data_IF_089414803830
#
_entry.id   IF_089414803830
#
_cell.length_a   1.000
_cell.length_b   1.000
_cell.length_c   1.000
_cell.angle_alpha   90.00
_cell.angle_beta   90.00
_cell.angle_gamma   90.00
#
_symmetry.space_group_name_H-M   'P 1'
#
loop_
_entity.id
_entity.type
_entity.pdbx_description
1 polymer ?
#
# COMPACT_ATOMS: atom_id res chain seq x y z
N UNK A 1 20.08 -7.22 36.73
CA UNK A 1 20.09 -6.55 36.04
C UNK A 1 19.67 -5.39 36.04
N UNK A 2 20.71 -3.88 35.75
CA UNK A 2 20.37 -2.86 36.01
C UNK A 2 19.22 -2.34 34.85
N UNK A 3 18.02 -1.42 35.26
CA UNK A 3 16.98 -0.94 34.46
C UNK A 3 17.58 -0.57 32.56
N UNK A 4 18.44 -0.19 32.86
CA UNK A 4 19.21 0.57 31.37
C UNK A 4 19.17 -0.81 30.26
N UNK A 5 19.78 -2.08 30.71
CA UNK A 5 20.11 -3.37 30.45
C UNK A 5 18.59 -3.80 30.14
N UNK A 6 17.77 -4.21 30.97
CA UNK A 6 16.65 -4.10 30.99
C UNK A 6 15.94 -3.93 29.59
N UNK A 7 15.82 -2.55 29.69
CA UNK A 7 15.33 -1.55 28.27
C UNK A 7 15.76 -2.05 27.12
N UNK A 8 17.29 -2.24 26.94
CA UNK A 8 17.83 -2.73 25.96
C UNK A 8 17.60 -3.64 25.77
N UNK A 9 17.37 -4.87 26.34
CA UNK A 9 16.41 -6.06 26.14
C UNK A 9 15.61 -6.11 25.45
N UNK A 10 14.34 -4.99 26.22
CA UNK A 10 12.93 -4.98 25.72
C UNK A 10 13.16 -4.98 24.00
N UNK A 11 14.01 -3.94 23.76
CA UNK A 11 14.11 -3.34 22.47
C UNK A 11 14.67 -4.29 21.58
N UNK A 12 15.72 -5.07 21.69
CA UNK A 12 16.05 -6.05 20.79
C UNK A 12 14.78 -7.03 21.06
N UNK A 13 14.07 -7.46 21.78
CA UNK A 13 13.21 -8.48 21.29
C UNK A 13 11.96 -8.03 20.68
N UNK A 14 11.45 -6.48 21.06
CA UNK A 14 10.83 -5.74 20.13
C UNK A 14 11.32 -6.18 18.14
N UNK A 15 12.68 -5.56 18.36
CA UNK A 15 12.84 -5.95 17.16
C UNK A 15 13.05 -7.28 16.12
N UNK A 16 13.42 -7.82 17.10
CA UNK A 16 13.57 -9.57 16.73
C UNK A 16 11.89 -9.89 16.50
N UNK A 17 11.08 -9.67 17.12
CA UNK A 17 10.00 -10.16 17.71
C UNK A 17 9.80 -10.98 18.45
N UNK A 18 10.92 -11.69 19.42
CA UNK A 18 11.05 -12.82 20.48
C UNK A 18 10.24 -12.19 21.53
N UNK A 19 8.62 -12.79 21.34
CA UNK A 19 7.81 -12.81 22.17
C UNK A 19 8.57 -12.99 23.84
N UNK A 20 8.68 -14.71 23.43
CA UNK A 20 9.41 -15.42 24.72
C UNK A 20 10.37 -14.70 25.37
N UNK A 21 11.47 -14.07 25.07
CA UNK A 21 12.71 -13.82 25.79
C UNK A 21 12.24 -12.69 26.24
N UNK A 22 10.64 -11.72 25.66
CA UNK A 22 10.32 -10.43 26.28
C UNK A 22 10.04 -10.70 26.90
N UNK A 23 8.66 -11.97 27.72
CA UNK A 23 7.95 -12.30 28.49
C UNK A 23 9.19 -12.81 29.93
N UNK A 24 10.18 -13.36 29.52
CA UNK A 24 10.84 -13.65 30.90
C UNK A 24 11.57 -12.58 31.30
N UNK A 25 11.88 -11.69 30.62
CA UNK A 25 12.42 -10.71 30.98
C UNK A 25 11.30 -9.70 31.77
N UNK A 26 9.77 -9.56 31.76
CA UNK A 26 8.56 -9.13 32.01
C UNK A 26 8.20 -9.48 33.26
N UNK A 27 8.51 -10.86 33.25
CA UNK A 27 8.63 -12.13 35.00
C UNK A 27 9.29 -11.15 35.45
N UNK A 28 10.72 -11.20 34.91
CA UNK A 28 11.94 -10.62 36.17
C UNK A 28 11.85 -9.07 36.58
N UNK A 29 11.09 -8.91 35.52
CA UNK A 29 10.77 -6.89 35.92
C UNK A 29 9.36 -7.20 37.28
N UNK A 30 8.26 -7.68 37.29
CA UNK A 30 7.64 -8.06 38.35
C UNK A 30 7.85 -8.51 39.61
N UNK A 31 8.91 -9.90 39.63
CA UNK A 31 9.50 -10.37 40.80
C UNK A 31 10.70 -9.14 41.40
N UNK A 32 11.31 -8.61 40.70
CA UNK A 32 11.88 -7.29 40.80
C UNK A 32 11.27 -6.14 41.72
N UNK A 33 9.95 -5.81 41.91
CA UNK A 33 9.51 -4.80 41.57
C UNK A 33 9.34 -3.47 41.06
N UNK A 34 10.53 -3.78 39.53
CA UNK A 34 10.86 -2.56 38.75
C UNK A 34 9.80 -2.11 38.08
N UNK A 35 9.09 -2.48 38.03
CA UNK A 35 7.88 -1.97 36.86
C UNK A 35 7.17 -0.74 37.81
N UNK A 36 7.09 -0.59 38.49
CA UNK A 36 6.50 0.59 39.36
C UNK A 36 7.73 1.93 40.12
N UNK A 37 9.18 1.17 39.75
CA UNK A 37 9.82 2.32 39.83
C UNK A 37 10.79 3.16 38.19
N UNK A 38 10.10 2.69 37.62
CA UNK A 38 10.48 3.17 36.45
C UNK A 38 9.31 3.41 34.78
N UNK A 39 8.77 4.55 34.74
CA UNK A 39 7.89 4.29 33.87
C UNK A 39 8.66 4.19 32.16
N UNK A 40 9.53 4.21 31.89
CA UNK A 40 10.75 4.10 30.96
C UNK A 40 10.30 2.22 30.62
N UNK A 41 10.26 1.92 32.16
CA UNK A 41 10.24 0.00 31.81
C UNK A 41 9.30 -0.33 31.19
N UNK A 42 8.19 -0.05 31.90
CA UNK A 42 6.81 -0.12 31.58
C UNK A 42 6.50 0.25 30.40
N UNK A 43 7.13 1.57 28.94
CA UNK A 43 6.49 1.76 28.25
C UNK A 43 7.21 1.01 26.94
N UNK A 44 8.66 0.40 27.60
CA UNK A 44 9.33 -0.59 26.78
C UNK A 44 8.96 -2.05 26.77
N UNK A 45 8.13 -2.03 28.02
CA UNK A 45 7.27 -3.51 28.02
C UNK A 45 6.22 -3.73 27.20
N UNK A 46 5.60 -1.99 27.37
CA UNK A 46 4.10 -2.12 26.13
C UNK A 46 4.27 -2.30 24.36
N UNK A 47 5.53 -1.60 24.35
CA UNK A 47 6.54 -1.11 23.21
C UNK A 47 6.55 -2.75 22.39
N UNK A 48 7.53 -3.38 23.63
CA UNK A 48 7.73 -4.66 23.17
C UNK A 48 6.83 -5.73 22.73
N UNK A 49 5.57 -6.15 23.61
CA UNK A 49 4.32 -6.23 23.31
C UNK A 49 3.80 -6.13 22.01
N UNK A 50 3.50 -4.73 22.15
CA UNK A 50 2.94 -4.10 20.36
C UNK A 50 3.75 -4.61 19.26
N UNK A 51 5.37 -4.62 19.63
CA UNK A 51 5.31 -4.54 18.16
C UNK A 51 6.03 -6.62 17.97
N UNK A 52 5.66 -7.09 18.54
CA UNK A 52 5.50 -8.78 19.08
C UNK A 52 4.16 -8.98 18.21
N UNK A 53 2.99 -8.21 18.28
CA UNK A 53 1.66 -8.30 17.80
C UNK A 53 0.59 -9.27 19.40
N UNK A 54 1.73 -9.05 20.25
CA UNK A 54 0.82 -9.00 21.65
C UNK A 54 -0.21 -8.07 22.42
N UNK A 55 -1.17 -7.24 21.37
CA UNK A 55 -1.58 -6.39 22.23
C UNK A 55 -2.65 -6.41 23.08
N UNK A 56 -3.19 -7.63 23.58
CA UNK A 56 -3.93 -8.13 24.95
C UNK A 56 -2.95 -7.60 26.58
N UNK A 57 -1.65 -8.31 26.01
CA UNK A 57 -0.65 -8.35 27.40
C UNK A 57 0.22 -6.54 27.25
N UNK A 58 0.10 -5.74 25.96
CA UNK A 58 0.80 -4.95 26.23
C UNK A 58 -0.36 -3.58 26.63
N UNK A 59 -2.08 -4.00 27.23
CA UNK A 59 -2.47 -3.87 27.34
C UNK A 59 -2.74 -3.14 28.85
N UNK A 60 -2.67 -4.85 29.06
CA UNK A 60 -2.63 -5.65 30.69
C UNK A 60 -1.62 -4.71 31.66
N UNK A 61 -0.08 -4.67 30.46
CA UNK A 61 1.07 -3.82 31.03
C UNK A 61 0.60 -2.31 31.19
N UNK A 62 0.00 -1.52 30.58
CA UNK A 62 -0.72 -0.11 30.34
C UNK A 62 -1.34 -0.48 31.46
N UNK A 63 -2.19 -0.82 31.99
CA UNK A 63 -3.38 -0.73 32.77
C UNK A 63 -2.48 -1.04 34.43
N UNK A 64 -1.58 -2.04 34.13
CA UNK A 64 -0.56 -2.26 35.97
C UNK A 64 -0.21 -0.87 35.61
N UNK A 65 0.16 -0.02 35.41
CA UNK A 65 1.21 1.25 35.81
C UNK A 65 0.63 2.22 36.38
N UNK A 66 1.25 2.53 37.74
CA UNK A 66 0.77 3.64 38.87
C UNK A 66 0.53 4.59 38.11
N UNK A 67 1.77 5.06 36.99
CA UNK A 67 1.61 6.41 36.27
C UNK A 67 1.82 6.41 35.16
N UNK A 68 0.73 6.96 34.53
CA UNK A 68 0.89 6.77 32.73
C UNK A 68 0.66 8.08 32.18
N UNK A 69 2.33 8.33 31.64
CA UNK A 69 2.52 9.65 30.82
C UNK A 69 1.79 9.54 29.45
N UNK A 70 2.42 10.21 28.60
CA UNK A 70 1.96 10.60 27.13
C UNK A 70 2.54 9.57 26.54
N UNK A 71 3.40 9.40 26.84
CA UNK A 71 4.27 8.33 26.19
C UNK A 71 3.75 7.11 26.11
N UNK A 72 3.43 6.51 27.25
CA UNK A 72 2.70 5.47 27.70
C UNK A 72 1.56 4.79 26.72
N UNK A 73 0.40 6.42 26.63
CA UNK A 73 -0.53 6.47 25.74
C UNK A 73 -0.08 6.09 24.42
N UNK A 74 1.03 6.87 23.73
CA UNK A 74 0.94 6.69 22.51
C UNK A 74 1.70 5.73 21.78
N UNK A 75 2.36 5.05 23.04
CA UNK A 75 3.01 3.46 22.93
C UNK A 75 1.75 2.52 22.10
N UNK A 76 1.34 2.79 23.26
CA UNK A 76 -0.11 1.92 23.65
C UNK A 76 -1.21 1.92 22.34
N UNK A 77 -1.83 3.47 22.00
CA UNK A 77 -2.42 3.66 20.84
C UNK A 77 -1.83 3.84 19.43
N UNK A 78 -0.55 3.49 19.28
CA UNK A 78 0.74 3.12 18.64
C UNK A 78 0.77 1.75 18.05
N UNK A 79 0.90 0.89 18.89
CA UNK A 79 0.75 -0.04 19.09
C UNK A 79 -0.67 -0.49 18.35
N UNK A 80 -2.00 -0.47 18.62
CA UNK A 80 -3.46 -0.53 18.05
C UNK A 80 -3.17 -0.11 16.18
N UNK A 81 -3.02 1.64 16.26
CA UNK A 81 -2.63 1.42 15.06
C UNK A 81 -1.87 0.93 14.05
N UNK A 82 -0.62 0.11 14.55
CA UNK A 82 0.02 -0.06 13.43
C UNK A 82 -0.24 -2.14 13.48
N UNK A 83 -1.16 -2.45 14.14
CA UNK A 83 -1.76 -3.99 14.08
C UNK A 83 -3.64 -3.60 13.41
N UNK A 84 -3.70 -2.18 12.54
CA UNK A 84 -4.76 -2.29 12.12
C UNK A 84 -6.13 -2.26 13.10
N UNK A 85 -5.93 -1.69 14.21
CA UNK A 85 -7.32 -1.76 14.70
C UNK A 85 -7.53 -0.13 15.56
N UNK A 86 -7.68 0.71 14.35
CA UNK A 86 -7.99 1.64 14.35
C UNK A 86 -9.35 2.32 14.87
N UNK A 87 -10.13 1.44 15.29
CA UNK A 87 -10.75 1.92 15.89
C UNK A 87 -10.93 1.99 17.93
N UNK A 88 -10.03 1.02 18.04
CA UNK A 88 -9.57 0.94 19.29
C UNK A 88 -8.55 1.46 19.51
N UNK A 89 -7.69 2.36 18.95
CA UNK A 89 -6.74 3.50 18.92
C UNK A 89 -7.57 4.88 19.11
N UNK A 90 -8.16 4.82 18.20
CA UNK A 90 -9.17 6.73 18.22
C UNK A 90 -10.24 6.63 19.75
N UNK A 91 -10.22 5.14 20.26
CA UNK A 91 -11.16 4.93 21.80
C UNK A 91 -10.21 5.18 22.61
N UNK A 92 -9.01 5.24 22.61
CA UNK A 92 -7.87 5.17 23.83
C UNK A 92 -7.54 6.91 23.64
N UNK A 93 -6.91 7.19 22.57
CA UNK A 93 -7.14 8.47 21.92
C UNK A 93 -8.09 9.82 22.74
N UNK A 94 -8.85 9.40 22.84
CA UNK A 94 -9.66 10.04 23.39
C UNK A 94 -10.17 9.37 24.83
N UNK A 95 -9.89 8.73 25.47
CA UNK A 95 -9.95 8.45 26.81
C UNK A 95 -8.53 8.93 27.50
N UNK A 96 -7.35 9.12 26.60
CA UNK A 96 -6.23 9.90 26.95
C UNK A 96 -7.02 11.40 28.07
N UNK A 97 -7.79 12.01 27.21
CA UNK A 97 -7.83 13.19 27.49
C UNK A 97 -9.00 12.79 29.02
N UNK A 98 -9.19 11.81 29.49
CA UNK A 98 -10.42 12.12 30.83
C UNK A 98 -10.02 10.86 31.67
N UNK A 99 -9.27 10.26 31.64
CA UNK A 99 -8.60 9.12 32.63
C UNK A 99 -7.77 9.36 33.16
N UNK A 100 -6.64 10.55 32.64
CA UNK A 100 -5.41 10.90 33.50
C UNK A 100 -5.27 12.07 33.85
N UNK A 101 -5.95 12.73 34.82
CA UNK A 101 -5.59 14.24 35.08
C UNK A 101 -3.94 14.83 34.65
N UNK A 102 -3.81 15.63 33.81
CA UNK A 102 -2.94 16.20 33.79
C UNK A 102 -2.00 15.97 32.27
N UNK A 103 -2.60 14.48 31.47
CA UNK A 103 -2.11 13.95 30.25
C UNK A 103 -2.67 14.89 28.97
N UNK A 104 -2.16 15.82 28.50
CA UNK A 104 -2.53 16.25 27.16
C UNK A 104 -1.84 15.64 26.15
N UNK A 105 -2.73 15.28 24.65
CA UNK A 105 -2.29 14.99 23.69
C UNK A 105 -1.24 15.80 23.01
N UNK A 106 0.30 15.20 22.28
CA UNK A 106 1.08 15.63 21.96
C UNK A 106 1.05 15.90 20.60
N UNK A 107 1.92 15.95 19.75
CA UNK A 107 2.00 15.86 18.44
C UNK A 107 2.29 14.22 17.75
N UNK A 108 3.03 13.42 18.48
CA UNK A 108 2.52 11.99 18.49
C UNK A 108 1.37 11.43 18.36
N UNK A 109 0.72 11.77 19.73
CA UNK A 109 -0.66 11.09 19.87
C UNK A 109 -1.66 11.69 18.89
N UNK A 110 -1.28 13.10 18.26
CA UNK A 110 -2.22 13.26 16.62
C UNK A 110 -1.85 12.85 15.60
N UNK A 111 -0.50 12.33 15.24
CA UNK A 111 -0.24 11.29 14.26
C UNK A 111 -0.42 9.82 14.50
N UNK A 112 -0.52 9.19 15.42
CA UNK A 112 -1.15 8.06 15.97
C UNK A 112 -2.63 8.39 15.35
N UNK A 113 -3.16 9.33 15.77
CA UNK A 113 -4.86 9.40 15.95
C UNK A 113 -5.13 9.36 13.89
N UNK A 114 -4.81 10.40 13.44
CA UNK A 114 -4.53 10.82 11.80
C UNK A 114 -4.34 9.45 11.64
N UNK A 115 -3.29 8.90 11.47
CA UNK A 115 -3.17 7.58 11.05
C UNK A 115 -4.56 6.44 11.25
N UNK A 116 -4.85 6.50 12.21
CA UNK A 116 -6.13 5.92 12.47
C UNK A 116 -7.05 6.29 11.83
N UNK A 117 -7.66 7.57 11.74
CA UNK A 117 -8.24 7.78 11.13
C UNK A 117 -8.47 7.52 9.27
N UNK A 118 -6.90 7.51 8.80
CA UNK A 118 -6.79 7.34 7.42
C UNK A 118 -6.95 5.31 7.07
N UNK A 119 -6.72 4.85 8.03
CA UNK A 119 -6.75 3.80 7.96
C UNK A 119 -8.04 2.80 8.01
N UNK A 120 -9.28 3.56 8.67
CA UNK A 120 -10.60 3.54 8.93
C UNK A 120 -11.45 4.37 7.84
N UNK A 121 -11.18 5.31 7.22
CA UNK A 121 -11.25 6.10 5.90
C UNK A 121 -11.99 7.27 6.83
N UNK A 122 -12.19 7.21 7.77
CA UNK A 122 -12.84 7.84 8.70
C UNK A 122 -13.44 9.20 8.59
N UNK A 123 -13.50 9.87 7.79
CA UNK A 123 -13.41 11.38 7.30
C UNK A 123 -13.53 12.16 8.71
N UNK A 124 -14.78 11.90 8.74
CA UNK A 124 -15.47 12.87 10.07
C UNK A 124 -14.83 13.18 11.59
N UNK A 125 -14.32 11.71 11.55
CA UNK A 125 -12.70 12.15 13.15
C UNK A 125 -12.24 12.50 12.68
N UNK A 126 -11.58 12.17 11.10
CA UNK A 126 -10.15 12.76 11.28
C UNK A 126 -10.16 14.64 11.23
N UNK A 127 -11.65 15.00 10.61
CA UNK A 127 -11.49 16.73 10.32
C UNK A 127 -12.01 16.75 12.43
N UNK A 128 -12.94 16.30 12.85
CA UNK A 128 -12.67 16.39 14.30
C UNK A 128 -11.09 16.67 14.73
N UNK A 129 -10.25 16.26 14.62
CA UNK A 129 -8.92 16.47 15.08
C UNK A 129 -8.24 17.21 14.35
N UNK A 130 -8.36 17.52 13.41
CA UNK A 130 -7.90 18.33 12.09
C UNK A 130 -8.10 19.71 13.44
N UNK A 131 -9.77 19.91 13.86
CA UNK A 131 -10.36 21.03 14.41
C UNK A 131 -9.18 21.30 15.52
N UNK A 132 -8.62 20.08 16.20
CA UNK A 132 -8.00 20.21 17.65
C UNK A 132 -6.59 20.70 17.24
N UNK A 133 -6.04 20.32 16.39
CA UNK A 133 -4.66 20.44 16.01
C UNK A 133 -4.83 22.30 15.45
N UNK A 134 -6.07 22.76 15.49
CA UNK A 134 -5.81 24.18 14.56
C UNK A 134 -5.77 24.97 16.11
N UNK A 135 -7.29 24.09 17.30
CA UNK A 135 -7.05 25.07 18.05
C UNK A 135 -6.13 24.87 19.19
N UNK A 136 -4.73 23.98 18.65
CA UNK A 136 -3.48 24.12 19.61
C UNK A 136 -2.68 24.52 18.80
N UNK A 137 -3.43 25.39 17.70
CA UNK A 137 -1.92 25.79 16.73
C UNK A 137 -0.76 24.65 16.65
N UNK A 138 -1.05 23.55 16.30
CA UNK A 138 0.22 22.95 15.97
C UNK A 138 -0.04 22.24 14.15
N UNK A 139 -0.56 22.69 13.86
CA UNK A 139 -0.71 22.71 12.22
C UNK A 139 0.27 23.00 11.53
N UNK A 140 0.94 23.85 11.90
CA UNK A 140 2.17 24.29 11.19
C UNK A 140 3.54 23.58 11.49
N UNK A 141 3.50 22.49 12.27
CA UNK A 141 4.38 21.66 12.50
C UNK A 141 4.34 20.55 11.16
N UNK A 142 5.37 20.51 10.33
CA UNK A 142 5.54 19.67 9.32
C UNK A 142 4.90 18.35 9.30
N UNK A 143 5.37 17.32 10.55
CA UNK A 143 4.95 16.37 10.11
C UNK A 143 3.53 15.77 10.44
N UNK A 144 2.65 17.04 11.17
CA UNK A 144 1.62 16.92 11.59
C UNK A 144 0.99 17.01 10.32
N UNK A 145 0.89 18.41 9.04
CA UNK A 145 0.62 18.75 8.12
C UNK A 145 0.57 17.65 6.99
N UNK A 146 1.67 16.70 7.17
CA UNK A 146 2.05 15.79 5.92
C UNK A 146 1.18 14.47 6.47
N UNK A 147 0.95 14.53 7.80
CA UNK A 147 -0.29 13.27 8.25
C UNK A 147 -1.73 13.84 8.25
N UNK A 148 -1.81 14.92 7.81
CA UNK A 148 -3.04 15.56 7.76
C UNK A 148 -3.47 15.65 6.04
N UNK A 149 -2.59 15.77 5.03
CA UNK A 149 -2.21 14.96 3.55
C UNK A 149 -2.84 13.77 3.52
N UNK A 150 -1.78 12.68 4.70
CA UNK A 150 -2.53 11.56 4.44
C UNK A 150 -3.48 10.82 5.19
N UNK A 151 -4.19 11.37 5.87
CA UNK A 151 -4.97 10.98 6.29
C UNK A 151 -6.27 11.58 4.82
N UNK A 152 -6.41 12.88 4.80
CA UNK A 152 -7.39 13.13 3.80
C UNK A 152 -7.24 12.40 2.38
N UNK A 153 -5.73 12.04 2.05
CA UNK A 153 -5.85 11.41 1.20
C UNK A 153 -6.90 9.87 1.17
N UNK A 154 -6.28 9.08 2.22
CA UNK A 154 -6.83 7.72 2.23
C UNK A 154 -8.70 7.83 2.53
N UNK A 155 -8.84 9.14 2.82
CA UNK A 155 -10.54 9.46 3.07
C UNK A 155 -11.08 9.70 1.92
N UNK A 156 -10.41 9.66 0.79
CA UNK A 156 -10.46 10.36 -0.71
C UNK A 156 -11.07 11.79 -0.69
N UNK A 157 -10.36 12.64 0.42
CA UNK A 157 -10.92 14.34 0.18
C UNK A 157 -9.55 14.89 -0.29
N UNK A 158 -9.54 14.57 -1.10
CA UNK A 158 -8.82 15.16 -2.43
C UNK A 158 -8.47 16.87 -1.75
N UNK A 159 -9.29 17.48 -1.97
CA UNK A 159 -9.35 18.85 -1.49
C UNK A 159 -8.77 19.54 -0.35
N UNK A 160 -9.22 18.86 0.62
CA UNK A 160 -8.78 19.18 1.53
C UNK A 160 -6.97 18.78 1.91
N UNK A 161 -6.78 17.78 1.61
CA UNK A 161 -5.42 17.18 1.28
C UNK A 161 -4.91 18.29 0.51
N UNK A 162 -5.10 19.62 -0.59
CA UNK A 162 -4.61 20.21 -1.24
C UNK A 162 -4.42 21.60 -0.27
N UNK A 163 -5.84 21.74 -0.21
CA UNK A 163 -5.73 22.80 1.27
C UNK A 163 -4.90 22.60 2.00
N UNK A 164 -4.05 21.80 2.79
CA UNK A 164 -3.47 21.47 3.91
C UNK A 164 -2.03 22.04 3.31
N UNK A 165 -1.96 21.30 2.34
CA UNK A 165 -0.49 21.03 1.67
C UNK A 165 -0.01 22.70 1.06
N UNK A 166 -1.14 23.32 0.66
CA UNK A 166 -1.05 25.04 0.33
C UNK A 166 -0.50 25.74 1.33
N UNK A 167 -1.21 25.07 2.60
CA UNK A 167 -0.74 26.27 3.82
C UNK A 167 0.70 25.81 4.21
N UNK A 168 1.19 24.92 3.41
CA UNK A 168 2.94 24.70 4.00
C UNK A 168 3.70 25.27 3.03
N UNK A 169 4.30 26.40 4.45
CA UNK A 169 5.40 27.57 4.02
C UNK A 169 6.13 26.51 2.98
N UNK A 170 7.12 25.48 3.39
CA UNK A 170 8.21 24.73 2.68
C UNK A 170 8.14 23.29 2.62
N UNK A 171 7.19 23.24 1.96
CA UNK A 171 6.91 21.74 2.02
C UNK A 171 8.34 20.81 1.18
N UNK A 172 8.01 19.77 2.22
CA UNK A 172 9.71 18.51 1.60
C UNK A 172 9.09 17.64 0.70
N UNK A 173 10.11 16.84 0.51
CA UNK A 173 10.21 15.42 -0.52
C UNK A 173 9.01 14.74 -0.11
N UNK A 174 8.28 14.85 1.53
CA UNK A 174 7.41 13.99 2.40
C UNK A 174 5.96 14.35 1.82
N UNK A 175 6.24 16.11 2.13
CA UNK A 175 4.80 16.52 1.95
C UNK A 175 4.22 16.45 0.50
N UNK A 176 5.01 16.43 -0.71
CA UNK A 176 4.81 15.91 -2.42
C UNK A 176 4.87 15.09 -2.55
N UNK A 177 5.54 13.99 -1.89
CA UNK A 177 4.87 12.90 -1.90
C UNK A 177 4.05 12.41 -1.43
N UNK A 178 2.78 12.86 -0.20
CA UNK A 178 1.95 12.60 0.25
C UNK A 178 0.79 13.14 -0.50
N UNK A 179 0.93 14.06 -1.28
CA UNK A 179 -0.32 14.81 -1.58
C UNK A 179 -0.25 14.39 -3.40
N UNK A 180 1.16 14.04 -3.83
CA UNK A 180 1.08 13.13 -5.08
C UNK A 180 0.46 11.95 -5.46
N UNK A 181 0.85 11.04 -4.00
CA UNK A 181 -0.33 9.64 -4.06
C UNK A 181 -1.84 9.86 -3.84
N UNK A 182 -1.91 11.13 -3.16
CA UNK A 182 -3.32 11.64 -3.28
C UNK A 182 -3.85 11.51 -4.34
N UNK A 183 -3.25 12.10 -5.39
CA UNK A 183 -3.96 12.44 -6.75
C UNK A 183 -3.63 11.16 -7.54
N UNK A 184 -2.79 10.06 -7.26
CA UNK A 184 -2.88 9.16 -7.89
C UNK A 184 -3.99 8.23 -7.46
N UNK A 185 -3.90 8.00 -6.41
CA UNK A 185 -4.98 6.93 -6.01
C UNK A 185 -6.50 8.00 -6.23
N UNK A 186 -6.66 9.21 -6.38
CA UNK A 186 -8.06 9.24 -6.82
C UNK A 186 -8.30 9.18 -7.99
N UNK A 187 -7.32 8.46 -9.34
CA UNK A 187 -7.29 8.42 -10.57
C UNK A 187 -6.91 9.97 -11.26
N UNK A 188 -6.82 11.40 -10.25
CA UNK A 188 -6.54 12.38 -11.26
C UNK A 188 -4.81 12.20 -11.89
N UNK A 189 -4.82 11.70 -12.80
CA UNK A 189 -3.19 11.46 -13.22
C UNK A 189 -3.00 12.70 -13.78
N UNK A 190 -3.53 13.19 -14.42
CA UNK A 190 -3.35 14.65 -15.35
C UNK A 190 -2.34 15.85 -14.32
N UNK A 191 -3.64 16.08 -13.04
CA UNK A 191 -2.90 16.37 -12.00
C UNK A 191 -1.53 16.07 -11.13
N UNK A 192 -1.43 15.00 -11.65
CA UNK A 192 -0.61 13.92 -10.58
C UNK A 192 0.85 14.42 -11.54
N UNK A 193 1.27 14.49 -12.87
CA UNK A 193 2.37 14.70 -13.35
C UNK A 193 2.53 16.67 -13.61
N UNK A 194 1.86 17.17 -13.61
CA UNK A 194 1.78 18.67 -13.13
C UNK A 194 2.08 18.72 -11.82
N UNK A 195 2.16 18.47 -10.79
CA UNK A 195 2.37 18.03 -9.22
C UNK A 195 3.61 17.50 -9.94
N UNK A 196 4.26 16.80 -9.92
CA UNK A 196 5.58 16.34 -10.33
C UNK A 196 6.41 17.49 -11.51
N UNK A 197 6.13 18.18 -12.03
CA UNK A 197 6.79 18.84 -12.50
C UNK A 197 7.27 20.48 -12.08
N UNK A 198 5.93 20.63 -10.98
CA UNK A 198 6.28 21.75 -10.02
C UNK A 198 7.01 21.41 -9.05
N UNK A 199 7.18 20.03 -8.18
CA UNK A 199 8.08 19.78 -7.71
C UNK A 199 9.21 19.61 -7.94
N UNK A 200 9.91 19.26 -9.34
CA UNK A 200 10.86 19.44 -10.14
C UNK A 200 11.36 20.67 -10.45
N UNK A 201 10.41 21.53 -10.48
CA UNK A 201 10.78 23.26 -10.96
C UNK A 201 10.99 23.77 -9.67
N UNK A 202 10.43 23.47 -8.54
CA UNK A 202 11.37 23.95 -7.15
C UNK A 202 12.62 23.15 -6.59
N UNK A 203 13.05 22.50 -7.41
CA UNK A 203 14.28 21.70 -7.21
C UNK A 203 14.41 20.73 -6.33
N UNK A 204 13.61 20.36 -5.76
CA UNK A 204 13.15 19.07 -5.30
C UNK A 204 13.26 17.68 -6.01
N UNK A 205 14.56 16.77 -5.64
CA UNK A 205 14.23 16.10 -6.31
C UNK A 205 13.40 14.70 -5.22
N UNK A 206 12.69 13.58 -7.30
CA UNK A 206 11.97 12.94 -6.84
C UNK A 206 12.64 11.54 -5.65
N UNK A 207 11.87 11.12 -5.06
CA UNK A 207 12.36 9.47 -4.13
C UNK A 207 11.47 8.71 -5.09
N UNK A 208 11.60 7.16 -4.90
CA UNK A 208 11.50 6.51 -4.96
C UNK A 208 9.37 6.63 -5.20
N UNK A 209 9.43 6.99 -4.25
CA UNK A 209 7.88 6.57 -3.92
C UNK A 209 7.05 7.50 -5.07
N UNK A 210 7.56 8.90 -5.49
CA UNK A 210 7.13 10.11 -6.58
C UNK A 210 7.34 9.47 -7.48
N UNK A 211 8.60 8.72 -8.04
CA UNK A 211 8.58 7.90 -9.37
C UNK A 211 7.30 7.18 -9.57
N UNK A 212 7.44 6.19 -8.76
CA UNK A 212 6.39 5.53 -8.84
C UNK A 212 4.41 5.79 -9.29
N UNK A 213 4.71 6.68 -8.58
CA UNK A 213 3.58 7.48 -8.41
C UNK A 213 2.79 8.30 -10.19
N UNK A 214 4.78 9.07 -10.47
CA UNK A 214 4.18 9.31 -11.99
C UNK A 214 4.23 8.41 -12.76
N UNK A 215 4.95 7.35 -13.07
CA UNK A 215 5.08 6.59 -13.81
C UNK A 215 3.89 5.82 -13.71
N UNK A 216 2.88 5.55 -12.50
CA UNK A 216 1.31 5.12 -12.43
C UNK A 216 0.87 6.11 -13.68
N UNK A 217 0.70 7.31 -13.36
CA UNK A 217 0.10 8.27 -13.87
C UNK A 217 0.47 8.10 -15.38
N UNK A 218 1.66 8.23 -16.04
CA UNK A 218 1.65 7.86 -17.39
C UNK A 218 0.99 6.53 -18.13
N UNK A 219 1.37 5.54 -17.38
CA UNK A 219 0.47 4.39 -17.82
C UNK A 219 -0.95 4.51 -17.85
N UNK A 220 -1.23 5.14 -16.86
CA UNK A 220 -2.81 5.24 -17.37
C UNK A 220 -3.33 6.69 -17.92
N UNK A 221 -2.65 7.24 -18.47
CA UNK A 221 -2.66 8.56 -19.44
C UNK A 221 -2.40 7.83 -20.89
N UNK A 222 -1.69 6.75 -21.11
CA UNK A 222 -0.86 5.91 -22.20
C UNK A 222 0.05 7.00 -22.44
N UNK A 223 0.98 7.43 -21.39
CA UNK A 223 1.96 9.03 -22.39
C UNK A 223 2.93 8.52 -22.43
N UNK A 224 3.57 8.01 -23.37
CA UNK A 224 4.64 7.44 -23.50
C UNK A 224 5.64 8.86 -23.13
N UNK A 225 5.58 9.63 -23.59
CA UNK A 225 6.79 11.10 -24.03
C UNK A 225 7.12 11.50 -22.29
N UNK A 226 5.83 11.38 -21.28
CA UNK A 226 6.47 11.91 -19.95
C UNK A 226 7.04 10.80 -19.32
N UNK A 227 6.39 9.36 -20.15
CA UNK A 227 6.82 8.10 -19.07
C UNK A 227 8.75 8.07 -19.20
N UNK A 228 9.08 8.20 -20.86
CA UNK A 228 10.43 8.33 -20.78
C UNK A 228 11.53 8.93 -20.25
N UNK A 229 10.90 10.42 -19.86
CA UNK A 229 11.31 11.58 -19.30
C UNK A 229 11.57 11.28 -18.11
N UNK A 230 10.38 10.96 -17.38
CA UNK A 230 10.31 10.13 -16.24
C UNK A 230 11.45 9.24 -15.65
N UNK A 231 11.90 7.88 -16.61
CA UNK A 231 12.91 6.70 -16.47
C UNK A 231 14.67 7.80 -16.96
N UNK A 232 14.20 8.76 -17.68
CA UNK A 232 15.60 9.42 -17.44
C UNK A 232 15.78 10.11 -16.36
N UNK A 233 15.10 10.42 -15.40
CA UNK A 233 15.21 10.68 -14.29
C UNK A 233 15.40 9.90 -13.12
N UNK A 234 14.62 8.72 -13.66
CA UNK A 234 15.38 7.80 -12.62
C UNK A 234 16.40 6.78 -12.71
N UNK A 235 16.88 7.08 -14.09
CA UNK A 235 18.66 6.26 -14.07
C UNK A 235 19.84 7.44 -13.63
N UNK A 236 19.34 8.35 -13.86
CA UNK A 236 20.30 9.90 -13.31
C UNK A 236 20.35 10.10 -11.52
N UNK A 237 19.31 9.17 -11.11
CA UNK A 237 19.18 9.50 -9.70
C UNK A 237 19.52 8.31 -9.12
N UNK A 238 19.58 7.51 -9.89
CA UNK A 238 20.32 5.55 -8.97
C UNK A 238 19.11 5.00 -8.48
N UNK A 239 17.86 5.54 -8.66
CA UNK A 239 16.74 4.90 -8.19
C UNK A 239 16.24 3.26 -9.15
N UNK A 240 17.13 3.01 -10.46
CA UNK A 240 16.91 1.70 -11.08
C UNK A 240 17.18 0.71 -10.49
N UNK A 241 17.89 0.77 -9.11
CA UNK A 241 18.23 -0.89 -8.37
C UNK A 241 17.07 -0.97 -7.84
N UNK A 242 16.18 -0.11 -7.65
CA UNK A 242 14.72 -0.12 -6.66
C UNK A 242 13.78 -1.32 -7.95
N UNK A 243 13.50 -2.40 -7.01
CA UNK A 243 12.11 -3.51 -7.76
C UNK A 243 11.03 -2.87 -8.08
N UNK A 244 10.58 -1.98 -7.00
CA UNK A 244 9.24 -1.54 -7.55
C UNK A 244 9.41 -0.30 -8.30
N UNK A 245 10.22 0.38 -8.36
CA UNK A 245 10.31 1.34 -9.76
C UNK A 245 10.57 0.45 -10.79
N UNK A 246 11.56 -0.14 -11.20
CA UNK A 246 11.73 -1.02 -12.22
C UNK A 246 10.07 -2.19 -12.93
N UNK A 247 9.45 -2.57 -11.61
CA UNK A 247 8.09 -3.43 -11.90
C UNK A 247 7.41 -2.21 -12.21
N UNK A 248 7.48 -0.85 -12.13
CA UNK A 248 6.52 0.57 -12.64
C UNK A 248 6.94 1.01 -14.10
N UNK A 249 8.17 0.73 -14.15
CA UNK A 249 8.62 1.17 -15.38
C UNK A 249 8.23 0.07 -16.29
N UNK A 250 8.27 -0.99 -16.24
CA UNK A 250 7.90 -2.44 -17.25
C UNK A 250 6.29 -1.58 -17.30
N UNK A 251 5.30 -1.88 -15.94
CA UNK A 251 4.45 -1.62 -16.53
C UNK A 251 3.74 -0.51 -17.22
N UNK A 252 4.34 0.89 -17.16
CA UNK A 252 4.43 2.02 -17.39
C UNK A 252 4.90 1.84 -19.23
N UNK A 253 5.65 1.22 -19.56
CA UNK A 253 5.98 0.71 -20.87
C UNK A 253 5.24 -0.17 -21.87
N UNK A 254 4.16 -1.24 -20.82
CA UNK A 254 3.49 -2.12 -21.13
C UNK A 254 2.64 -1.34 -21.91
N UNK A 255 1.67 -0.71 -21.12
CA UNK A 255 0.11 -0.17 -21.19
C UNK A 255 0.55 0.83 -22.33
N UNK A 256 1.71 1.69 -22.12
CA UNK A 256 2.00 2.80 -23.60
C UNK A 256 2.18 2.38 -24.69
N UNK A 257 2.08 0.76 -24.90
CA UNK A 257 2.36 0.25 -25.89
C UNK A 257 4.03 0.01 -26.51
N UNK A 258 4.87 0.39 -25.71
CA UNK A 258 6.33 0.33 -25.93
C UNK A 258 6.90 -0.80 -25.43
N UNK A 259 6.34 -2.15 -26.29
CA UNK A 259 6.45 -3.91 -25.51
C UNK A 259 7.93 -3.85 -26.20
N UNK A 260 8.90 -3.38 -26.71
CA UNK A 260 10.59 -3.95 -26.64
C UNK A 260 11.51 -2.95 -25.51
N UNK A 261 10.68 -1.66 -25.40
CA UNK A 261 11.31 -0.88 -23.81
C UNK A 261 10.85 -1.59 -23.13
N UNK A 262 9.20 -2.31 -22.31
CA UNK A 262 8.99 -2.82 -21.74
C UNK A 262 9.92 -4.18 -21.41
N UNK A 263 10.15 -5.41 -22.82
CA UNK A 263 11.34 -5.89 -22.07
C UNK A 263 12.54 -6.06 -22.41
N UNK A 264 13.32 -5.02 -22.57
CA UNK A 264 14.34 -4.72 -22.21
C UNK A 264 14.57 -4.31 -20.78
N UNK A 265 13.45 -3.82 -19.97
CA UNK A 265 13.31 -3.43 -18.22
C UNK A 265 12.88 -4.96 -17.73
N UNK A 266 12.03 -5.57 -18.37
CA UNK A 266 11.55 -7.18 -17.84
C UNK A 266 13.08 -8.38 -18.20
N UNK A 267 13.93 -8.05 -18.93
CA UNK A 267 15.39 -9.11 -19.14
C UNK A 267 16.08 -8.52 -18.32
N UNK A 268 16.39 -7.04 -17.78
CA UNK A 268 17.21 -6.67 -16.69
C UNK A 268 16.94 -6.88 -14.91
N UNK A 269 15.33 -7.43 -15.00
CA UNK A 269 15.20 -7.48 -13.58
C UNK A 269 15.78 -9.01 -13.00
N UNK A 270 16.33 -8.94 -12.09
CA UNK A 270 17.07 -9.74 -11.75
C UNK A 270 16.07 -11.31 -10.33
N UNK A 271 14.99 -10.58 -9.86
CA UNK A 271 13.56 -10.95 -9.77
C UNK A 271 12.76 -11.14 -10.55
N UNK A 272 12.07 -12.03 -11.23
CA UNK A 272 11.01 -11.71 -11.89
C UNK A 272 9.86 -12.27 -10.77
N UNK A 273 8.75 -11.32 -10.22
CA UNK A 273 7.62 -12.01 -10.08
C UNK A 273 6.61 -12.23 -10.69
N UNK A 274 5.79 -12.58 -10.28
CA UNK A 274 3.94 -12.71 -10.80
C UNK A 274 3.32 -11.02 -11.45
N UNK A 275 4.04 -10.31 -10.82
CA UNK A 275 3.75 -8.68 -11.33
C UNK A 275 4.70 -8.43 -12.58
N UNK A 276 5.93 -8.65 -12.34
CA UNK A 276 6.28 -8.53 -13.31
C UNK A 276 6.13 -9.29 -15.17
N UNK A 277 5.96 -10.50 -14.79
CA UNK A 277 5.27 -11.31 -15.62
C UNK A 277 4.08 -11.11 -16.02
N UNK A 278 2.90 -10.30 -15.32
CA UNK A 278 1.97 -9.79 -15.29
C UNK A 278 1.56 -8.77 -16.42
N UNK A 279 2.79 -7.84 -15.91
CA UNK A 279 2.53 -6.84 -17.13
C UNK A 279 2.97 -6.99 -18.49
N UNK A 280 4.11 -7.48 -18.43
CA UNK A 280 4.93 -8.13 -19.73
C UNK A 280 3.32 -8.50 -20.75
N UNK A 281 2.82 -9.67 -19.86
CA UNK A 281 1.64 -10.98 -20.51
C UNK A 281 0.64 -9.17 -21.16
N UNK A 282 0.33 -8.44 -20.05
CA UNK A 282 -0.87 -7.84 -20.45
C UNK A 282 -0.07 -6.63 -21.43
N UNK A 283 0.67 -6.25 -21.47
CA UNK A 283 1.29 -5.81 -22.93
C UNK A 283 0.80 -6.36 -24.14
N UNK A 284 1.56 -7.28 -24.10
CA UNK A 284 0.88 -7.83 -25.33
C UNK A 284 0.07 -8.49 -25.84
N UNK A 285 -1.06 -8.85 -24.62
CA UNK A 285 -2.08 -8.95 -25.04
C UNK A 285 -3.23 -7.71 -25.36
N UNK A 286 -2.53 -6.27 -25.00
CA UNK A 286 -3.32 -5.24 -25.07
C UNK A 286 -3.21 -4.04 -26.23
N UNK A 287 -1.77 -4.84 -27.29
CA UNK A 287 -0.77 -4.21 -27.87
C UNK A 287 -0.42 -4.92 -29.06
N UNK A 288 -0.66 -6.61 -29.31
CA UNK A 288 0.05 -7.63 -29.83
C UNK A 288 1.80 -6.90 -29.79
N UNK A 289 2.51 -8.37 -30.42
CA UNK A 289 2.16 -9.21 -30.79
C UNK A 289 1.30 -10.50 -29.98
N UNK A 290 0.57 -11.34 -29.86
CA UNK A 290 -0.95 -12.04 -29.14
C UNK A 290 0.32 -12.72 -28.68
N UNK A 291 0.44 -13.59 -29.72
CA UNK A 291 1.34 -15.07 -29.55
C UNK A 291 2.71 -14.64 -28.30
N UNK A 292 3.19 -13.55 -28.73
CA UNK A 292 4.34 -13.38 -27.44
C UNK A 292 3.67 -13.36 -25.85
N UNK A 293 2.42 -13.26 -25.63
CA UNK A 293 1.45 -13.36 -24.42
C UNK A 293 1.71 -14.57 -24.03
N UNK A 294 1.52 -15.71 -25.19
CA UNK A 294 1.38 -17.25 -24.83
C UNK A 294 2.80 -17.71 -24.49
N UNK A 295 4.09 -17.24 -25.50
CA UNK A 295 5.19 -17.44 -25.21
C UNK A 295 5.68 -16.87 -23.83
N UNK A 296 5.37 -15.89 -23.28
CA UNK A 296 5.61 -15.30 -22.08
C UNK A 296 5.57 -16.35 -20.94
N UNK A 297 3.94 -16.64 -20.80
CA UNK A 297 3.33 -17.26 -19.72
C UNK A 297 4.04 -18.74 -19.99
N UNK A 298 4.52 -19.26 -21.02
CA UNK A 298 5.09 -20.69 -20.85
C UNK A 298 6.48 -20.66 -20.21
N UNK A 299 6.83 -19.83 -20.54
CA UNK A 299 8.58 -19.09 -19.58
C UNK A 299 7.89 -18.12 -18.36
N UNK A 300 6.87 -18.46 -17.87
CA UNK A 300 6.25 -17.90 -16.36
C UNK A 300 6.32 -19.26 -15.76
N UNK A 301 5.76 -20.20 -16.42
CA UNK A 301 5.77 -21.58 -16.14
C UNK A 301 6.67 -22.34 -15.32
N UNK A 302 8.23 -22.34 -16.76
CA UNK A 302 8.94 -22.54 -16.44
C UNK A 302 9.99 -22.30 -14.82
N UNK A 303 9.56 -21.13 -15.33
CA UNK A 303 10.30 -20.30 -14.11
C UNK A 303 9.81 -20.94 -12.34
N UNK A 304 8.74 -21.31 -12.95
CA UNK A 304 8.15 -22.07 -11.86
C UNK A 304 7.36 -20.91 -10.78
N UNK A 305 6.33 -19.90 -11.76
CA UNK A 305 5.81 -18.57 -10.89
C UNK A 305 4.38 -19.11 -11.36
N UNK A 306 3.57 -18.78 -10.31
CA UNK A 306 2.46 -19.38 -10.27
C UNK A 306 1.46 -17.40 -10.68
N UNK A 307 0.42 -18.22 -11.91
CA UNK A 307 -0.21 -17.06 -12.30
C UNK A 307 -1.37 -17.09 -11.62
N UNK A 308 -1.58 -15.91 -11.68
CA UNK A 308 -2.72 -14.86 -10.82
C UNK A 308 -4.01 -14.48 -11.76
N UNK A 309 -5.40 -13.96 -11.08
CA UNK A 309 -6.60 -13.62 -12.36
C UNK A 309 -5.95 -12.88 -13.09
N UNK A 310 -5.17 -11.76 -12.73
CA UNK A 310 -5.17 -10.88 -13.60
C UNK A 310 -3.94 -11.22 -15.21
N UNK A 311 -3.00 -12.60 -14.51
CA UNK A 311 -2.37 -13.13 -15.91
C UNK A 311 -3.39 -14.20 -16.90
N UNK A 312 -4.01 -14.49 -16.19
CA UNK A 312 -5.48 -15.33 -16.71
C UNK A 312 -5.97 -14.44 -17.61
N UNK A 313 -6.98 -13.17 -17.14
CA UNK A 313 -7.39 -12.65 -18.09
C UNK A 313 -6.99 -11.78 -19.15
N UNK A 314 -5.71 -11.49 -18.66
CA UNK A 314 -5.06 -11.03 -20.08
C UNK A 314 -4.37 -12.12 -21.38
N UNK A 315 -4.37 -13.25 -20.61
CA UNK A 315 -4.29 -14.50 -21.90
C UNK A 315 -5.36 -14.97 -22.25
N UNK A 316 -6.00 -15.04 -21.60
CA UNK A 316 -8.22 -15.22 -22.33
C UNK A 316 -7.94 -13.89 -23.08
N UNK A 317 -7.50 -12.98 -23.12
CA UNK A 317 -7.62 -11.35 -23.89
C UNK A 317 -7.15 -11.92 -25.40
N UNK A 318 -5.51 -12.28 -25.30
CA UNK A 318 -5.05 -13.00 -25.80
C UNK A 318 -5.35 -13.99 -27.17
N UNK A 319 -5.51 -15.23 -26.43
CA UNK A 319 -6.13 -16.22 -27.40
C UNK A 319 -7.20 -15.65 -27.85
N UNK A 320 -8.00 -14.90 -27.62
CA UNK A 320 -9.50 -13.84 -28.03
C UNK A 320 -9.00 -13.44 -29.09
N UNK A 321 -7.93 -12.49 -29.03
CA UNK A 321 -7.82 -11.89 -30.26
C UNK A 321 -7.05 -12.77 -31.75
N UNK A 322 -6.30 -13.54 -30.81
CA UNK A 322 -5.32 -14.41 -31.90
C UNK A 322 -6.63 -15.40 -32.46
N UNK A 323 -7.47 -15.70 -31.86
CA UNK A 323 -8.48 -16.68 -32.44
C UNK A 323 -8.48 -17.99 -32.38
N UNK A 324 -7.15 -18.82 -31.32
CA UNK A 324 -6.49 -19.74 -31.13
C UNK A 324 -7.57 -20.37 -29.81
N UNK A 325 -8.70 -21.10 -30.27
CA UNK A 325 -9.34 -21.61 -29.53
C UNK A 325 -9.20 -22.92 -29.22
N UNK A 326 -7.64 -23.62 -29.01
CA UNK A 326 -7.09 -25.18 -28.31
C UNK A 326 -6.34 -24.03 -27.21
N UNK A 327 -5.57 -23.05 -27.35
CA UNK A 327 -5.12 -22.21 -26.30
C UNK A 327 -6.33 -21.84 -24.87
N UNK A 328 -7.57 -21.18 -25.75
CA UNK A 328 -8.20 -20.66 -24.92
C UNK A 328 -8.82 -22.00 -24.09
N UNK A 329 -9.37 -23.33 -24.63
CA UNK A 329 -9.85 -24.60 -23.58
C UNK A 329 -8.44 -24.60 -22.81
N UNK A 330 -7.40 -25.05 -23.44
CA UNK A 330 -6.89 -25.16 -22.53
C UNK A 330 -5.96 -24.49 -21.35
N UNK A 331 -6.28 -23.13 -21.09
CA UNK A 331 -6.82 -22.01 -20.23
C UNK A 331 -7.41 -22.28 -19.67
N UNK A 332 -9.21 -22.61 -19.51
CA UNK A 332 -10.09 -22.32 -19.24
C UNK A 332 -10.25 -24.14 -18.34
N UNK A 333 -9.36 -25.16 -18.75
CA UNK A 333 -9.51 -26.48 -18.25
C UNK A 333 -8.31 -25.73 -16.73
N UNK A 334 -7.38 -24.91 -17.16
CA UNK A 334 -6.52 -24.85 -16.21
C UNK A 334 -7.01 -23.84 -14.80
N UNK A 335 -7.60 -23.14 -15.45
CA UNK A 335 -8.72 -22.04 -14.31
C UNK A 335 -9.42 -22.59 -13.87
N UNK A 336 -10.38 -24.03 -14.26
CA UNK A 336 -11.16 -24.46 -13.34
C UNK A 336 -10.53 -25.76 -12.64
N UNK A 337 -9.36 -26.25 -13.28
CA UNK A 337 -8.94 -27.14 -11.88
C UNK A 337 -7.91 -26.44 -10.67
N UNK A 338 -7.83 -25.16 -10.83
CA UNK A 338 -7.36 -23.84 -9.80
C UNK A 338 -8.43 -23.72 -9.02
N UNK A 339 -9.94 -24.12 -9.33
CA UNK A 339 -11.12 -23.22 -8.18
C UNK A 339 -11.52 -22.01 -8.60
N UNK A 340 -11.04 -21.43 -9.94
CA UNK A 340 -11.19 -19.45 -9.91
C UNK A 340 -11.93 -19.46 -10.78
N UNK A 341 -12.30 -20.50 -11.23
CA UNK A 341 -13.61 -20.18 -12.02
C UNK A 341 -14.66 -19.67 -12.18
N UNK A 342 -15.30 -18.84 -10.91
CA UNK A 342 -15.85 -18.59 -10.01
C UNK A 342 -15.84 -16.67 -9.89
N UNK A 343 -14.41 -16.58 -10.23
CA UNK A 343 -13.79 -15.06 -10.32
C UNK A 343 -14.83 -14.50 -11.44
N UNK A 344 -15.63 -13.14 -10.90
CA UNK A 344 -16.06 -12.50 -12.02
C UNK A 344 -15.38 -11.51 -13.11
N UNK A 345 -14.02 -10.95 -13.40
CA UNK A 345 -13.30 -11.02 -14.29
C UNK A 345 -12.82 -12.41 -14.83
N UNK A 346 -12.50 -13.37 -14.58
CA UNK A 346 -12.21 -14.32 -15.31
C UNK A 346 -13.52 -15.29 -16.11
N UNK A 347 -14.65 -14.72 -15.31
CA UNK A 347 -16.00 -15.02 -16.31
C UNK A 347 -15.86 -14.72 -17.24
N UNK A 348 -16.20 -13.07 -16.90
CA UNK A 348 -16.28 -12.23 -18.20
C UNK A 348 -15.25 -12.31 -19.36
N UNK A 349 -13.53 -12.75 -19.00
CA UNK A 349 -12.72 -13.07 -19.85
C UNK A 349 -13.28 -14.35 -20.66
N UNK A 350 -13.42 -15.15 -20.00
CA UNK A 350 -13.81 -16.45 -21.17
C UNK A 350 -14.88 -16.63 -21.49
N UNK A 351 -16.34 -15.78 -21.14
CA UNK A 351 -17.04 -15.36 -22.07
C UNK A 351 -16.65 -14.60 -23.48
N UNK A 352 -15.75 -13.80 -23.48
CA UNK A 352 -15.19 -12.94 -24.30
C UNK A 352 -14.27 -13.51 -25.10
N UNK A 353 -13.37 -14.10 -24.59
CA UNK A 353 -12.88 -15.37 -25.50
C UNK A 353 -13.44 -16.19 -26.26
N UNK A 354 -13.94 -16.79 -25.90
CA UNK A 354 -15.53 -17.59 -26.65
C UNK A 354 -16.36 -17.01 -27.43
N UNK A 355 -16.77 -15.52 -27.40
CA UNK A 355 -17.42 -15.45 -28.89
C UNK A 355 -16.86 -14.71 -29.63
N UNK A 356 -14.91 -14.03 -29.29
CA UNK A 356 -13.96 -14.33 -30.26
C UNK A 356 -13.11 -14.96 -30.99
N UNK A 357 -13.37 -16.23 -30.56
CA UNK A 357 -12.94 -17.35 -31.41
C UNK A 357 -14.55 -18.07 -31.80
N UNK A 358 -16.07 -17.62 -31.85
CA UNK A 358 -16.61 -18.40 -32.94
C UNK A 358 -17.79 -18.86 -32.31
N UNK A 359 -17.57 -19.40 -30.73
CA UNK A 359 -17.98 -20.48 -29.73
C UNK A 359 -19.15 -19.33 -28.98
N UNK A 360 -20.26 -19.07 -29.86
CA UNK A 360 -20.97 -18.59 -29.19
C UNK A 360 -22.17 -19.77 -28.15
N UNK A 361 -22.27 -20.63 -28.51
CA UNK A 361 -22.97 -21.60 -27.94
C UNK A 361 -22.23 -21.86 -26.15
N UNK A 362 -20.89 -21.64 -26.26
CA UNK A 362 -20.32 -22.02 -25.27
C UNK A 362 -19.95 -21.21 -23.98
N UNK A 363 -20.25 -19.95 -24.96
CA UNK A 363 -20.14 -18.42 -24.19
C UNK A 363 -21.62 -18.45 -23.49
N UNK A 364 -22.63 -18.53 -24.29
CA UNK A 364 -23.83 -18.19 -23.89
C UNK A 364 -24.69 -19.82 -22.38
N UNK A 365 -23.69 -20.81 -22.31
CA UNK A 365 -23.38 -21.30 -21.17
C UNK A 365 -22.76 -20.99 -20.14
N UNK A 366 -21.71 -20.51 -20.45
CA UNK A 366 -20.99 -20.00 -19.51
C UNK A 366 -21.80 -18.64 -18.60
N UNK A 367 -22.10 -17.92 -19.56
CA UNK A 367 -23.22 -16.45 -19.35
C UNK A 367 -24.54 -17.48 -18.31
N UNK A 368 -24.82 -18.43 -18.29
CA UNK A 368 -25.89 -18.88 -17.63
C UNK A 368 -25.70 -19.39 -16.23
N UNK A 369 -23.97 -20.14 -16.31
CA UNK A 369 -23.65 -20.51 -14.68
C UNK A 369 -23.08 -19.52 -13.95
N UNK A 370 -22.66 -18.27 -14.40
CA UNK A 370 -22.54 -16.85 -13.70
C UNK A 370 -23.41 -16.46 -12.74
N UNK A 371 -23.00 -16.96 -11.77
CA UNK A 371 -23.96 -16.83 -9.72
C UNK A 371 -23.97 -15.40 -10.02
N UNK A 372 -23.40 -14.19 -10.81
CA UNK A 372 -23.50 -12.92 -10.57
C UNK A 372 -23.46 -11.76 -12.19
N UNK A 373 -24.24 -12.37 -13.22
CA UNK A 373 -24.03 -11.61 -14.13
C UNK A 373 -24.32 -10.01 -14.49
N UNK A 374 -22.99 -9.22 -14.82
CA UNK A 374 -23.09 -7.90 -14.69
C UNK A 374 -22.81 -7.15 -16.43
N UNK A 375 -23.15 -5.99 -15.79
CA UNK A 375 -23.20 -5.32 -17.56
C UNK A 375 -21.73 -5.80 -18.69
N UNK A 376 -20.77 -6.22 -18.25
CA UNK A 376 -19.63 -6.88 -18.95
C UNK A 376 -20.03 -7.86 -19.08
N UNK A 377 -21.36 -8.66 -18.98
CA UNK A 377 -20.87 -10.17 -18.91
C UNK A 377 -22.20 -10.01 -20.58
N UNK A 378 -23.02 -8.96 -20.61
CA UNK A 378 -24.53 -8.40 -21.31
C UNK A 378 -23.37 -8.03 -22.99
N UNK A 379 -22.44 -7.29 -22.66
CA UNK A 379 -21.64 -6.32 -23.74
C UNK A 379 -20.68 -7.47 -24.73
#
# INVERSE_FOLDING_TARGET
MEIKELVILLQSCAKTRDVCKGTRAHHHILRTGLLHKSPYLGNALISMYAKCGSLVRAHQVFDDLRVRNVVSWNTLIGGYVSHGHGKEALMYFKEMKHKDEGVSPNPVSFLCALKACGNLEALEKGQKIHLLIMLKQIENELCIANSLIGMYSKCASLLEAQNVFDEIQTPNIISWAALITAYVNSGSNGETLKLFGLMQAKGILPNNAVFICALRACGALVNLNSGVEIHTNVTKTGCEEDLMVNSTLLDMYAKCGSLLDAQAIFEKLENRNVVAWTALIGGYADHGPYSEALVSYKRMQEERIAPNIATYVCLLKACGNLGTIHNGISLHFEITWKGVEGDQLICNSLICMYIKCGFVSRAHELFLTCLTPNIASWS
#
